data_IF_071442769930
#
_entry.id   IF_071442769930
#
_cell.length_a   1.000
_cell.length_b   1.000
_cell.length_c   1.000
_cell.angle_alpha   90.00
_cell.angle_beta   90.00
_cell.angle_gamma   90.00
#
_symmetry.space_group_name_H-M   'P 1'
#
loop_
_entity.id
_entity.type
_entity.pdbx_description
1 polymer ?
#
# COMPACT_ATOMS: atom_id res chain seq x y z
N UNK A 1 -6.75 16.13 -33.38
CA UNK A 1 -7.05 15.33 -32.58
C UNK A 1 -7.74 15.96 -31.24
N UNK A 2 -9.37 16.00 -31.02
CA UNK A 2 -9.91 17.61 -30.14
C UNK A 2 -9.39 16.76 -28.67
N UNK A 3 -8.75 17.99 -28.17
CA UNK A 3 -8.76 17.86 -26.68
C UNK A 3 -10.53 18.01 -26.13
N UNK A 4 -10.51 16.33 -25.74
CA UNK A 4 -11.80 16.71 -24.78
C UNK A 4 -11.62 17.91 -24.12
N UNK A 5 -13.00 18.55 -23.94
CA UNK A 5 -12.82 20.15 -22.81
C UNK A 5 -13.32 19.40 -21.72
N UNK A 6 -13.14 18.94 -20.60
CA UNK A 6 -14.23 18.72 -19.54
C UNK A 6 -14.94 19.89 -19.33
N UNK A 7 -16.48 19.19 -19.40
CA UNK A 7 -17.44 20.53 -18.88
C UNK A 7 -18.23 19.52 -17.70
N UNK A 8 -17.81 20.74 -16.78
CA UNK A 8 -18.57 20.12 -15.42
C UNK A 8 -19.65 19.59 -15.33
N UNK A 9 -19.90 18.73 -15.37
CA UNK A 9 -21.18 17.86 -14.78
C UNK A 9 -21.73 18.13 -13.59
N UNK A 10 -22.65 18.87 -12.78
CA UNK A 10 -23.08 18.90 -11.52
C UNK A 10 -22.69 20.00 -10.58
N UNK A 11 -22.92 21.23 -10.58
CA UNK A 11 -22.57 22.23 -8.99
C UNK A 11 -22.76 20.52 -8.48
N UNK A 12 -22.04 20.83 -6.73
CA UNK A 12 -22.21 19.92 -5.88
C UNK A 12 -22.05 18.66 -5.71
N UNK A 13 -21.46 17.84 -6.59
CA UNK A 13 -21.14 16.54 -6.56
C UNK A 13 -19.57 16.33 -5.88
N UNK A 14 -20.06 15.61 -4.58
CA UNK A 14 -19.64 14.43 -3.81
C UNK A 14 -18.86 13.08 -5.35
N UNK A 15 -18.15 12.58 -5.22
CA UNK A 15 -17.71 11.37 -6.00
C UNK A 15 -17.52 10.48 -5.15
N UNK A 16 -18.15 10.05 -4.53
CA UNK A 16 -17.92 9.03 -3.70
C UNK A 16 -17.61 7.53 -3.96
N UNK A 17 -16.50 7.13 -4.40
CA UNK A 17 -15.86 5.77 -4.59
C UNK A 17 -15.84 5.18 -3.47
N UNK A 18 -16.71 3.58 -2.98
CA UNK A 18 -16.26 2.58 -2.38
C UNK A 18 -15.77 1.61 -3.06
N UNK A 19 -14.25 1.54 -2.92
CA UNK A 19 -13.39 0.36 -3.39
C UNK A 19 -13.55 -0.85 -2.31
N UNK A 20 -14.06 -1.77 -2.86
CA UNK A 20 -13.76 -3.21 -2.16
C UNK A 20 -12.41 -3.60 -2.17
N UNK A 21 -11.61 -3.41 -1.39
CA UNK A 21 -10.53 -3.90 -0.80
C UNK A 21 -10.73 -5.75 -0.73
N UNK A 22 -9.78 -6.04 -0.57
CA UNK A 22 -9.84 -7.53 -0.49
C UNK A 22 -9.66 -7.90 0.78
N UNK A 23 -9.39 -6.95 1.98
CA UNK A 23 -9.98 -6.43 3.29
C UNK A 23 -11.49 -5.79 3.51
N UNK A 24 -12.61 -6.49 4.07
CA UNK A 24 -13.50 -6.30 4.37
C UNK A 24 -13.95 -5.07 5.45
N UNK A 25 -12.48 -4.67 6.03
CA UNK A 25 -12.32 -3.59 6.97
C UNK A 25 -12.10 -2.09 6.82
N UNK A 26 -12.09 -1.90 5.33
CA UNK A 26 -11.70 -0.74 4.91
C UNK A 26 -12.84 0.14 4.87
N UNK A 27 -12.94 1.47 4.70
CA UNK A 27 -14.43 2.44 4.36
C UNK A 27 -13.78 3.39 3.35
N UNK A 28 -13.77 3.69 1.81
CA UNK A 28 -13.11 4.42 1.28
C UNK A 28 -14.05 5.05 0.68
N UNK A 29 -13.87 6.76 0.98
CA UNK A 29 -14.77 7.58 -0.04
C UNK A 29 -13.94 8.78 -0.54
N UNK A 30 -14.25 9.09 -1.98
CA UNK A 30 -12.92 10.01 -2.45
C UNK A 30 -14.47 11.05 -2.48
N UNK A 31 -13.85 12.33 -2.14
CA UNK A 31 -14.94 13.89 -1.98
C UNK A 31 -14.04 14.64 -2.90
N UNK A 32 -14.92 15.59 -3.65
CA UNK A 32 -13.60 16.77 -4.76
C UNK A 32 -14.39 17.79 -3.74
N UNK A 33 -13.37 18.80 -3.04
CA UNK A 33 -13.57 20.07 -2.01
C UNK A 33 -13.44 20.96 -3.28
N UNK A 34 -14.45 21.93 -2.51
CA UNK A 34 -14.34 23.04 -3.21
C UNK A 34 -13.47 24.01 -4.43
N UNK A 35 -12.48 23.85 -3.96
CA UNK A 35 -11.10 24.43 -4.32
C UNK A 35 -10.65 23.71 -5.60
N UNK A 36 -11.36 22.10 -5.53
CA UNK A 36 -10.98 21.46 -6.85
C UNK A 36 -10.09 19.86 -6.40
N UNK A 37 -9.61 20.20 -5.46
CA UNK A 37 -8.91 19.03 -4.76
C UNK A 37 -9.46 17.80 -4.54
N UNK A 38 -8.88 16.93 -4.62
CA UNK A 38 -9.85 15.62 -4.59
C UNK A 38 -9.44 15.36 -3.31
N UNK A 39 -9.78 15.03 -2.30
CA UNK A 39 -9.81 14.61 -0.89
C UNK A 39 -10.36 12.75 -0.98
N UNK A 40 -9.60 12.23 -0.35
CA UNK A 40 -9.48 10.40 -0.45
C UNK A 40 -9.67 10.71 1.56
N UNK A 41 -10.57 10.15 1.93
CA UNK A 41 -11.04 9.49 3.06
C UNK A 41 -11.01 8.22 3.08
N UNK A 42 -10.06 7.09 3.66
CA UNK A 42 -10.22 5.93 4.02
C UNK A 42 -9.73 5.43 5.26
N UNK A 43 -10.74 4.62 6.09
CA UNK A 43 -11.10 4.13 7.18
C UNK A 43 -10.54 2.93 7.62
N UNK A 44 -10.20 2.22 8.64
CA UNK A 44 -10.01 0.88 8.50
C UNK A 44 -10.50 0.42 9.99
N UNK A 45 -11.56 -0.28 10.22
CA UNK A 45 -12.02 -1.11 11.48
C UNK A 45 -10.86 -1.74 11.79
N UNK A 46 -10.08 -1.80 12.82
CA UNK A 46 -9.34 -2.48 13.80
C UNK A 46 -9.62 -2.38 15.10
N UNK A 47 -9.13 -3.54 15.83
CA UNK A 47 -9.33 -3.70 17.80
C UNK A 47 -8.83 -2.68 17.89
N UNK A 48 -9.45 -1.84 18.95
CA UNK A 48 -9.09 -0.59 20.14
C UNK A 48 -7.65 -0.85 21.04
N UNK A 49 -6.05 -1.59 20.38
CA UNK A 49 -5.21 -2.03 20.91
C UNK A 49 -4.48 -0.51 21.97
N UNK A 50 -5.25 0.46 21.27
CA UNK A 50 -4.17 1.91 21.91
C UNK A 50 -4.42 1.46 23.83
N UNK A 51 -5.73 1.11 24.54
CA UNK A 51 -5.91 1.57 25.88
C UNK A 51 -6.03 0.23 26.53
N UNK A 52 -6.01 0.03 27.43
CA UNK A 52 -6.44 -0.85 28.43
C UNK A 52 -5.06 -1.94 28.78
N UNK A 53 -3.79 -1.69 28.48
CA UNK A 53 -2.81 -2.37 28.82
C UNK A 53 -2.45 -2.38 30.40
N UNK A 54 -2.48 -1.26 31.34
CA UNK A 54 -2.42 -1.10 32.56
C UNK A 54 -3.41 -1.82 33.14
N UNK A 55 -4.42 -2.58 32.80
CA UNK A 55 -5.55 -3.61 33.31
C UNK A 55 -4.29 -5.47 33.81
N UNK A 56 -3.26 -5.24 32.50
CA UNK A 56 -2.64 -6.66 31.90
C UNK A 56 -1.33 -6.19 32.57
N UNK A 57 -0.81 -5.20 32.31
CA UNK A 57 0.43 -4.84 33.11
C UNK A 57 0.34 -4.09 33.89
N UNK A 58 0.83 -4.87 35.35
CA UNK A 58 1.15 -4.02 36.15
C UNK A 58 2.29 -2.72 36.33
N UNK A 59 3.49 -3.05 35.52
CA UNK A 59 4.62 -2.31 35.38
C UNK A 59 4.16 -1.55 34.24
N UNK A 60 4.49 -0.26 34.87
CA UNK A 60 4.12 1.37 34.14
C UNK A 60 4.90 0.99 33.15
N UNK A 61 6.18 0.44 32.78
CA UNK A 61 6.89 0.65 31.65
C UNK A 61 6.87 -0.64 30.46
N UNK A 62 6.09 -1.37 31.24
CA UNK A 62 5.56 -2.95 30.15
C UNK A 62 4.09 -2.25 29.23
N UNK A 63 4.02 -1.70 29.66
CA UNK A 63 2.51 -1.14 29.69
C UNK A 63 2.82 0.03 28.57
N UNK A 64 3.99 0.49 28.99
CA UNK A 64 3.84 2.07 27.47
C UNK A 64 4.73 1.51 26.57
N UNK A 65 5.51 0.39 26.31
CA UNK A 65 6.00 -0.09 25.36
C UNK A 65 5.18 -1.27 24.50
N UNK A 66 4.01 -1.88 25.31
CA UNK A 66 3.05 -2.63 24.53
C UNK A 66 2.09 -1.58 23.73
N UNK A 67 1.37 -0.49 24.33
CA UNK A 67 0.80 0.96 23.65
C UNK A 67 1.54 1.57 22.53
N UNK A 68 2.85 1.45 22.59
CA UNK A 68 4.11 1.99 21.87
C UNK A 68 3.92 0.87 20.72
N UNK A 69 4.26 -0.35 20.88
CA UNK A 69 3.80 -0.97 19.94
C UNK A 69 2.40 -1.48 18.92
N UNK A 70 1.44 -1.48 19.70
CA UNK A 70 0.32 -1.65 18.99
C UNK A 70 -0.27 -0.48 18.56
N UNK A 71 0.31 0.79 19.09
CA UNK A 71 -0.26 2.10 18.32
C UNK A 71 0.50 2.01 16.56
N UNK A 72 1.97 1.42 16.56
CA UNK A 72 2.54 1.33 15.44
C UNK A 72 2.07 0.45 14.76
N UNK A 73 1.73 -1.56 14.97
CA UNK A 73 0.87 -1.89 14.41
C UNK A 73 -0.33 -0.98 13.53
N UNK A 74 -1.54 -0.44 14.19
CA UNK A 74 -2.50 0.13 13.89
C UNK A 74 -2.26 1.26 13.04
N UNK A 75 -1.11 2.26 12.66
CA UNK A 75 -0.65 3.13 12.07
C UNK A 75 -0.38 2.11 10.57
N UNK A 76 0.64 1.04 10.77
CA UNK A 76 1.02 0.10 9.65
C UNK A 76 -0.71 -0.46 8.73
N UNK A 77 -1.19 -0.56 9.23
CA UNK A 77 -2.34 -1.61 9.42
C UNK A 77 -3.27 -0.47 8.40
N UNK A 78 -3.70 0.59 9.22
CA UNK A 78 -4.22 1.72 8.63
C UNK A 78 -3.49 2.40 6.97
N UNK A 79 -2.28 2.36 7.27
CA UNK A 79 -1.77 2.93 5.77
C UNK A 79 -1.67 1.57 4.88
N UNK A 80 -1.77 0.41 5.35
CA UNK A 80 -1.95 -0.57 3.99
C UNK A 80 -3.16 -0.52 3.27
N UNK A 81 -4.18 -0.04 4.41
CA UNK A 81 -5.18 0.24 3.78
C UNK A 81 -5.90 1.29 3.14
N UNK A 82 -5.10 2.09 3.25
CA UNK A 82 -5.17 3.58 2.03
C UNK A 82 -4.10 3.38 1.03
N UNK A 83 -3.19 3.21 1.41
CA UNK A 83 -2.30 2.50 0.14
C UNK A 83 -2.53 1.90 -0.94
N UNK A 84 -3.03 0.81 -0.82
CA UNK A 84 -4.42 0.14 -1.49
C UNK A 84 -5.21 1.27 -2.60
N UNK A 85 -5.47 1.42 -1.78
CA UNK A 85 -6.77 2.79 -2.58
C UNK A 85 -5.81 4.04 -3.46
N UNK A 86 -5.06 4.45 -2.92
CA UNK A 86 -4.06 5.55 -3.48
C UNK A 86 -3.26 4.79 -4.60
N UNK A 87 -2.60 3.84 -4.73
CA UNK A 87 -2.10 3.22 -5.62
C UNK A 87 -2.65 2.72 -6.78
N UNK A 88 -4.47 2.43 -6.47
CA UNK A 88 -4.94 1.70 -7.64
C UNK A 88 -5.61 3.26 -8.07
N UNK A 89 -5.70 4.22 -7.26
CA UNK A 89 -6.34 5.74 -7.89
C UNK A 89 -5.02 6.11 -8.85
N UNK A 90 -3.91 5.92 -8.37
CA UNK A 90 -2.69 6.75 -9.05
C UNK A 90 -2.51 5.70 -10.25
N UNK A 91 -2.82 4.57 -10.66
CA UNK A 91 -2.30 3.70 -11.49
C UNK A 91 -3.48 3.86 -12.29
N UNK A 92 -4.67 4.01 -11.74
CA UNK A 92 -6.02 4.00 -13.04
C UNK A 92 -6.40 5.43 -13.65
N UNK A 93 -6.20 6.55 -12.98
CA UNK A 93 -5.87 7.82 -13.56
C UNK A 93 -4.53 9.06 -13.19
N UNK A 94 -3.24 8.46 -13.07
CA UNK A 94 -2.23 9.31 -13.16
C UNK A 94 -2.17 10.49 -12.01
N UNK A 95 -3.11 10.00 -11.35
CA UNK A 95 -2.91 11.40 -10.00
C UNK A 95 -2.57 10.77 -8.89
N UNK A 96 -1.59 11.78 -8.25
CA UNK A 96 -1.31 11.92 -6.54
C UNK A 96 -2.34 11.96 -5.93
N UNK A 97 -2.59 11.15 -4.86
CA UNK A 97 -3.27 11.80 -3.69
C UNK A 97 -2.53 11.77 -2.69
N UNK A 98 -2.88 13.19 -2.16
CA UNK A 98 -1.83 13.57 -1.37
C UNK A 98 -2.56 13.49 0.30
N UNK A 99 -1.55 12.81 1.12
CA UNK A 99 -1.99 12.31 2.59
C UNK A 99 -1.30 13.07 3.57
N UNK A 100 -3.11 13.35 4.09
CA UNK A 100 -2.80 13.97 5.56
C UNK A 100 -3.55 13.46 6.79
N UNK A 101 -2.02 13.25 7.77
CA UNK A 101 -2.63 12.92 8.69
C UNK A 101 -2.96 13.80 9.58
N UNK A 102 -4.38 13.98 9.93
CA UNK A 102 -5.05 14.67 10.77
C UNK A 102 -5.21 14.28 12.28
N UNK A 103 -5.26 14.61 12.91
CA UNK A 103 -5.62 14.48 14.29
C UNK A 103 -7.05 13.55 14.51
N UNK A 104 -7.51 14.03 13.36
CA UNK A 104 -8.98 13.65 12.95
C UNK A 104 -9.15 12.12 12.90
N UNK A 105 -8.21 11.40 12.26
CA UNK A 105 -8.67 10.35 12.18
C UNK A 105 -8.38 9.28 13.12
N UNK A 106 -7.55 9.89 13.90
CA UNK A 106 -7.67 8.92 15.67
C UNK A 106 -8.74 8.73 16.38
N UNK A 107 -9.79 9.98 15.47
CA UNK A 107 -10.98 9.98 16.22
C UNK A 107 -11.96 8.92 15.91
N UNK A 108 -12.04 9.14 14.66
CA UNK A 108 -12.55 8.11 13.58
C UNK A 108 -12.51 6.81 13.94
N UNK A 109 -11.44 6.38 14.71
CA UNK A 109 -11.36 5.21 15.49
C UNK A 109 -12.07 5.06 16.99
N UNK A 110 -12.56 5.97 17.13
CA UNK A 110 -13.49 5.58 18.41
C UNK A 110 -14.97 5.70 18.59
N UNK A 111 -15.03 6.05 17.17
CA UNK A 111 -17.08 6.15 17.35
C UNK A 111 -17.81 4.92 17.39
N UNK A 112 -17.26 3.89 18.29
CA UNK A 112 -18.50 2.72 18.02
C UNK A 112 -18.31 2.19 19.31
N UNK A 113 -17.88 3.14 20.49
CA UNK A 113 -17.86 2.52 21.79
C UNK A 113 -19.05 4.23 22.51
N UNK A 114 -19.42 5.32 21.92
CA UNK A 114 -20.22 6.46 22.68
C UNK A 114 -20.40 7.05 21.47
N UNK A 115 -21.96 7.83 21.73
CA UNK A 115 -22.17 9.35 20.77
C UNK A 115 -21.77 9.89 21.89
N UNK A 116 -20.14 10.54 21.03
CA UNK A 116 -19.98 11.71 21.42
C UNK A 116 -19.80 12.65 21.41
N UNK A 117 -20.83 13.71 21.35
CA UNK A 117 -21.18 14.92 21.27
C UNK A 117 -19.89 16.06 21.71
N UNK A 118 -19.16 16.06 21.06
CA UNK A 118 -18.20 17.47 20.95
C UNK A 118 -18.59 18.75 21.01
N UNK A 119 -18.23 20.02 21.47
CA UNK A 119 -18.29 21.43 21.65
C UNK A 119 -18.90 22.02 20.58
N UNK A 120 -18.28 21.75 19.21
CA UNK A 120 -18.79 22.47 17.88
C UNK A 120 -19.82 21.48 17.52
N UNK A 121 -21.44 21.47 17.78
CA UNK A 121 -22.27 20.46 17.08
C UNK A 121 -22.47 20.62 15.78
N UNK A 122 -21.18 20.45 14.46
CA UNK A 122 -21.46 19.95 13.31
C UNK A 122 -20.68 19.16 12.65
N UNK A 123 -20.13 18.29 13.65
CA UNK A 123 -19.24 16.73 12.94
C UNK A 123 -20.28 15.78 13.18
N UNK A 124 -21.87 15.78 13.17
CA UNK A 124 -22.76 14.98 13.16
C UNK A 124 -22.84 14.38 11.75
N UNK A 125 -21.88 15.25 11.11
CA UNK A 125 -21.21 14.32 9.26
C UNK A 125 -20.34 13.50 9.21
N UNK A 126 -19.74 12.64 10.85
CA UNK A 126 -19.11 11.92 10.55
C UNK A 126 -19.56 10.64 9.68
N UNK A 127 -19.88 10.08 8.79
CA UNK A 127 -19.78 8.92 7.82
C UNK A 127 -21.04 8.22 8.21
N UNK A 128 -21.84 9.10 8.02
CA UNK A 128 -23.07 8.34 8.16
C UNK A 128 -22.83 7.07 7.54
N UNK A 129 -23.54 5.53 7.81
CA UNK A 129 -22.86 4.08 7.17
C UNK A 129 -23.46 4.09 6.04
N UNK A 130 -23.25 4.62 4.68
CA UNK A 130 -23.39 5.05 3.61
C UNK A 130 -24.25 3.66 3.55
N UNK A 131 -25.68 3.46 3.38
CA UNK A 131 -26.60 2.51 3.18
C UNK A 131 -25.89 1.77 1.94
N UNK A 132 -25.33 0.59 1.24
CA UNK A 132 -24.67 -0.40 0.78
C UNK A 132 -25.41 -0.14 -0.44
N UNK A 133 -25.39 0.76 -1.24
CA UNK A 133 -25.11 -0.19 -2.93
C UNK A 133 -23.92 -0.29 -3.57
N UNK A 134 -24.10 -1.85 -3.24
CA UNK A 134 -22.52 -2.56 -3.45
C UNK A 134 -22.71 -1.43 -5.40
N UNK A 135 -21.80 -1.36 -5.08
CA UNK A 135 -21.57 -0.17 -6.89
C UNK A 135 -21.44 -1.85 -7.82
N UNK A 136 -22.55 -2.07 -8.71
CA UNK A 136 -22.13 -2.99 -9.69
C UNK A 136 -21.42 -2.23 -11.26
N UNK A 137 -19.93 -2.87 -10.88
CA UNK A 137 -19.12 -3.23 -12.05
C UNK A 137 -19.17 -3.20 -13.41
N UNK A 138 -20.55 -3.44 -13.43
CA UNK A 138 -20.84 -4.00 -14.60
C UNK A 138 -21.58 -2.02 -15.41
N UNK A 139 -21.99 -1.09 -14.71
CA UNK A 139 -22.06 -0.09 -15.64
C UNK A 139 -21.45 1.21 -15.00
N UNK A 140 -19.72 0.95 -14.53
CA UNK A 140 -18.84 2.05 -14.59
C UNK A 140 -17.67 1.87 -16.05
N UNK A 141 -16.98 2.99 -15.88
CA UNK A 141 -16.56 3.67 -17.08
C UNK A 141 -15.09 2.46 -17.06
N UNK A 142 -14.62 2.48 -18.03
CA UNK A 142 -13.47 1.29 -18.18
C UNK A 142 -12.25 1.44 -17.38
N UNK A 143 -12.22 3.13 -16.99
CA UNK A 143 -11.03 2.89 -16.08
C UNK A 143 -11.73 3.26 -14.68
N UNK A 144 -12.68 3.25 -14.24
CA UNK A 144 -13.49 3.03 -13.31
C UNK A 144 -13.65 1.29 -12.50
N UNK A 145 -13.94 0.51 -13.44
CA UNK A 145 -13.40 -1.03 -13.32
C UNK A 145 -11.79 -1.26 -13.60
N UNK A 146 -10.84 -0.74 -14.51
CA UNK A 146 -9.91 -1.04 -14.05
C UNK A 146 -8.98 -0.72 -12.06
N UNK A 147 -9.49 0.64 -12.03
CA UNK A 147 -9.14 1.31 -10.67
C UNK A 147 -10.08 -0.15 -9.35
N UNK A 148 -11.33 -0.72 -9.61
CA UNK A 148 -11.76 -1.11 -8.99
C UNK A 148 -10.87 -2.74 -8.36
N UNK A 149 -10.84 -3.22 -9.88
CA UNK A 149 -9.96 -4.34 -10.34
C UNK A 149 -8.50 -4.25 -9.51
N UNK A 150 -7.70 -3.25 -9.60
CA UNK A 150 -6.54 -3.02 -9.03
C UNK A 150 -6.59 -3.31 -7.34
N UNK A 151 -7.58 -2.28 -6.64
CA UNK A 151 -7.94 -2.05 -5.51
C UNK A 151 -8.58 -3.29 -4.46
N UNK A 152 -9.27 -4.06 -6.14
CA UNK A 152 -9.30 -5.29 -5.02
C UNK A 152 -8.39 -6.65 -5.19
N UNK A 153 -7.36 -6.53 -6.25
CA UNK A 153 -6.37 -7.31 -6.61
C UNK A 153 -5.09 -6.80 -5.29
N UNK A 154 -4.81 -5.81 -4.99
CA UNK A 154 -3.66 -5.36 -4.10
C UNK A 154 -4.04 -6.00 -2.55
N UNK A 155 -2.73 -6.27 -2.12
CA UNK A 155 -2.74 -6.68 -0.63
C UNK A 155 -1.32 -5.71 0.31
N UNK A 156 -1.44 -4.33 0.46
CA UNK A 156 -0.40 -3.13 1.20
C UNK A 156 -0.28 -4.13 2.28
N UNK A 157 -1.02 -4.87 2.83
CA UNK A 157 0.04 -5.67 4.80
C UNK A 157 0.73 -6.69 4.06
N UNK A 158 0.61 -7.17 3.31
CA UNK A 158 2.29 -7.51 2.78
C UNK A 158 3.82 -6.69 3.14
N UNK A 159 4.47 -6.59 3.46
CA UNK A 159 5.48 -5.67 3.46
C UNK A 159 6.19 -5.13 2.21
N UNK A 160 6.13 -6.08 1.34
CA UNK A 160 6.94 -5.61 -0.02
C UNK A 160 6.20 -5.29 -0.96
N UNK A 161 4.67 -5.47 -1.24
CA UNK A 161 3.77 -4.69 -1.67
C UNK A 161 3.59 -3.64 -1.28
N UNK A 162 3.59 -3.17 0.25
CA UNK A 162 3.39 -1.81 0.62
C UNK A 162 4.82 -0.61 0.17
N UNK A 163 5.72 -1.03 0.53
CA UNK A 163 6.90 -1.00 0.19
C UNK A 163 7.00 -0.21 -1.67
N UNK A 164 6.74 -1.14 -2.27
CA UNK A 164 6.32 -1.33 -3.61
C UNK A 164 5.25 0.03 -3.97
N UNK A 165 4.39 -0.24 -3.47
CA UNK A 165 3.42 0.67 -3.51
C UNK A 165 3.71 2.13 -2.98
N UNK A 166 3.73 2.34 -1.92
CA UNK A 166 4.91 2.86 -1.62
C UNK A 166 5.66 4.21 -2.52
N UNK A 167 6.59 3.45 -2.84
CA UNK A 167 7.47 3.80 -3.53
C UNK A 167 7.11 4.68 -5.19
N UNK A 168 5.61 3.78 -5.66
CA UNK A 168 4.84 4.18 -6.88
C UNK A 168 4.24 5.41 -6.49
N UNK A 169 3.98 5.55 -5.70
CA UNK A 169 2.97 6.67 -5.33
C UNK A 169 3.33 7.79 -4.83
N UNK A 170 4.62 7.99 -4.44
CA UNK A 170 5.81 9.04 -3.79
C UNK A 170 6.12 8.94 -5.12
N UNK A 171 6.53 8.45 -6.17
CA UNK A 171 7.09 8.68 -7.74
C UNK A 171 6.16 9.70 -8.20
N UNK A 172 5.08 9.11 -8.55
CA UNK A 172 3.59 9.87 -9.02
C UNK A 172 3.66 11.07 -8.29
N UNK A 173 3.51 11.59 -7.09
CA UNK A 173 4.10 12.56 -6.25
C UNK A 173 4.84 13.59 -6.64
N UNK A 174 6.09 13.11 -6.78
CA UNK A 174 7.58 13.71 -7.31
C UNK A 174 7.32 14.30 -8.51
N UNK A 175 6.63 13.39 -9.44
CA UNK A 175 6.91 13.47 -11.02
C UNK A 175 5.57 14.90 -10.90
N UNK A 176 4.53 14.92 -10.40
CA UNK A 176 3.93 16.30 -10.42
C UNK A 176 4.14 17.03 -10.10
N UNK A 177 5.02 17.19 -8.97
CA UNK A 177 5.83 18.45 -8.29
C UNK A 177 6.79 18.74 -9.25
N UNK A 178 7.09 18.03 -10.76
CA UNK A 178 8.40 18.95 -10.73
C UNK A 178 9.38 17.86 -10.54
N UNK A 179 9.87 17.00 -9.46
CA UNK A 179 11.24 16.39 -9.24
C UNK A 179 11.28 15.55 -9.78
N UNK A 180 11.41 15.14 -11.40
CA UNK A 180 12.10 14.33 -11.91
C UNK A 180 12.61 13.02 -11.91
N UNK A 181 14.06 13.71 -11.06
CA UNK A 181 15.10 12.66 -10.77
C UNK A 181 14.74 11.84 -9.71
N UNK A 182 14.02 12.58 -8.42
CA UNK A 182 13.38 11.65 -7.27
C UNK A 182 12.23 10.58 -8.10
N UNK A 183 12.03 10.71 -8.56
CA UNK A 183 10.31 9.93 -9.19
C UNK A 183 11.03 9.00 -9.78
N UNK A 184 11.56 8.78 -10.50
CA UNK A 184 12.94 8.06 -11.41
C UNK A 184 13.46 7.03 -10.36
N UNK A 185 14.08 7.55 -9.25
CA UNK A 185 15.01 6.93 -8.26
C UNK A 185 13.91 6.07 -7.00
N UNK A 186 12.32 6.57 -7.20
CA UNK A 186 11.22 6.38 -6.41
C UNK A 186 10.95 5.16 -7.43
N UNK A 187 10.68 5.19 -8.29
CA UNK A 187 10.55 4.03 -9.57
C UNK A 187 11.54 3.24 -9.53
N UNK A 188 12.81 2.98 -9.52
CA UNK A 188 14.10 2.18 -9.61
C UNK A 188 13.94 1.06 -7.84
N UNK A 189 13.23 1.70 -7.05
CA UNK A 189 12.97 1.55 -5.08
C UNK A 189 12.13 0.62 -5.69
N UNK A 190 11.01 0.84 -6.26
CA UNK A 190 9.96 -0.15 -6.53
C UNK A 190 10.50 -1.67 -7.36
N UNK A 191 11.25 -1.17 -8.22
CA UNK A 191 11.81 -2.72 -8.85
C UNK A 191 12.59 -3.23 -8.18
N UNK A 192 13.41 -2.92 -6.94
CA UNK A 192 14.33 -3.44 -6.61
C UNK A 192 13.27 -3.92 -5.08
N UNK A 193 12.60 -3.48 -4.77
CA UNK A 193 11.08 -4.32 -3.68
C UNK A 193 11.00 -5.50 -4.43
N UNK A 194 10.52 -5.35 -5.69
CA UNK A 194 9.84 -6.47 -6.92
C UNK A 194 11.15 -7.65 -6.52
N UNK A 195 12.24 -7.28 -6.76
CA UNK A 195 13.29 -8.42 -6.42
C UNK A 195 13.66 -9.21 -5.45
N UNK A 196 13.46 -7.99 -4.43
CA UNK A 196 13.82 -8.66 -2.54
C UNK A 196 12.64 -9.72 -2.67
N UNK A 197 10.83 -9.10 -3.15
CA UNK A 197 9.99 -10.11 -2.97
C UNK A 197 9.95 -11.40 -3.44
N UNK A 198 10.73 -11.79 -5.04
CA UNK A 198 10.99 -12.84 -4.82
C UNK A 198 12.21 -13.35 -4.41
N UNK A 199 12.99 -12.90 -3.79
CA UNK A 199 14.13 -13.89 -3.56
C UNK A 199 13.64 -14.40 -2.10
N UNK A 200 12.58 -13.81 -1.04
CA UNK A 200 12.14 -14.09 -0.11
C UNK A 200 11.54 -15.03 -0.64
N UNK A 201 10.43 -15.05 -1.20
CA UNK A 201 9.33 -15.85 -1.27
C UNK A 201 9.98 -17.51 -2.31
N UNK A 202 10.72 -17.02 -3.22
CA UNK A 202 11.87 -18.10 -3.06
C UNK A 202 12.95 -19.16 -3.05
N UNK A 203 13.15 -18.36 -1.63
CA UNK A 203 14.39 -18.83 -1.11
C UNK A 203 15.55 -19.19 -1.98
N UNK A 204 16.20 -17.81 -2.65
CA UNK A 204 17.44 -17.78 -3.11
C UNK A 204 17.32 -18.28 -4.15
N UNK A 205 16.81 -17.39 -5.71
CA UNK A 205 16.82 -18.03 -6.61
C UNK A 205 18.41 -18.26 -7.30
N UNK A 206 18.47 -19.26 -7.81
CA UNK A 206 19.78 -19.29 -8.23
C UNK A 206 20.13 -18.64 -9.93
N UNK A 207 21.37 -17.81 -9.79
CA UNK A 207 21.41 -16.67 -10.73
C UNK A 207 21.32 -15.10 -10.30
N UNK A 208 21.06 -14.52 -11.39
CA UNK A 208 20.96 -13.09 -11.85
C UNK A 208 19.41 -12.56 -10.73
N UNK A 209 19.53 -11.87 -9.93
CA UNK A 209 18.20 -11.80 -9.20
C UNK A 209 17.33 -10.98 -10.12
N UNK A 210 17.34 -10.11 -10.66
CA UNK A 210 16.66 -9.47 -11.57
C UNK A 210 16.31 -10.27 -13.19
N UNK A 211 16.95 -11.54 -13.61
CA UNK A 211 16.49 -12.27 -14.25
C UNK A 211 15.28 -13.05 -13.70
N UNK A 212 15.92 -13.24 -12.97
CA UNK A 212 15.11 -14.41 -11.59
C UNK A 212 13.73 -13.73 -11.48
N UNK A 213 13.35 -12.29 -10.89
CA UNK A 213 12.29 -11.61 -11.05
C UNK A 213 12.10 -11.16 -12.04
N UNK A 214 12.12 -11.07 -13.41
CA UNK A 214 11.65 -11.47 -14.73
C UNK A 214 11.02 -12.46 -15.02
N UNK A 215 11.95 -13.37 -14.75
CA UNK A 215 10.87 -14.84 -15.03
C UNK A 215 10.23 -14.97 -14.18
N UNK A 216 10.16 -14.94 -12.86
CA UNK A 216 9.34 -15.53 -11.85
C UNK A 216 7.77 -14.50 -11.67
N UNK A 217 8.11 -13.20 -12.46
CA UNK A 217 6.74 -12.32 -12.41
C UNK A 217 5.95 -12.03 -13.69
N UNK A 218 6.88 -12.66 -14.49
CA UNK A 218 6.33 -13.07 -16.44
C UNK A 218 6.34 -11.96 -16.95
N UNK A 219 7.09 -10.63 -16.78
CA UNK A 219 7.34 -9.18 -17.26
C UNK A 219 7.74 -9.85 -18.88
N UNK A 220 6.77 -8.57 -19.53
CA UNK A 220 7.29 -9.00 -20.53
C UNK A 220 8.65 -8.63 -21.25
N UNK A 221 9.38 -8.39 -22.20
CA UNK A 221 10.20 -8.11 -22.96
C UNK A 221 10.24 -6.89 -22.87
N UNK A 222 9.28 -6.15 -23.43
CA UNK A 222 9.25 -4.42 -23.93
C UNK A 222 9.08 -3.88 -22.32
N UNK A 223 8.75 -4.17 -21.16
CA UNK A 223 8.78 -3.71 -19.93
C UNK A 223 9.84 -3.95 -19.04
N UNK A 224 10.35 -5.29 -19.57
CA UNK A 224 11.78 -5.43 -18.87
C UNK A 224 12.81 -4.54 -19.38
N UNK A 225 13.31 -4.43 -20.64
CA UNK A 225 13.89 -2.75 -21.62
C UNK A 225 13.88 -2.05 -20.98
N UNK A 226 12.39 -1.50 -20.62
CA UNK A 226 12.20 -0.48 -20.01
C UNK A 226 13.07 0.32 -18.85
N UNK A 227 12.62 -1.25 -17.42
CA UNK A 227 13.41 -1.30 -16.21
C UNK A 227 14.59 -1.53 -16.04
N UNK A 228 14.83 -2.06 -17.27
CA UNK A 228 16.40 -1.58 -17.74
C UNK A 228 17.05 -0.28 -17.92
N UNK A 229 16.41 0.16 -18.70
CA UNK A 229 16.90 1.88 -19.51
C UNK A 229 16.41 2.77 -17.88
N UNK A 230 15.59 2.24 -17.06
CA UNK A 230 15.25 2.84 -15.20
C UNK A 230 16.27 2.89 -14.93
N UNK A 231 17.22 1.78 -14.82
CA UNK A 231 18.19 1.63 -14.02
C UNK A 231 19.44 2.44 -14.26
N UNK A 232 19.72 2.21 -15.76
CA UNK A 232 20.68 3.10 -16.31
C UNK A 232 20.84 4.74 -16.00
N UNK A 233 19.55 4.76 -15.77
CA UNK A 233 19.27 6.42 -15.77
C UNK A 233 19.47 6.85 -14.65
N UNK A 234 18.87 5.99 -13.51
CA UNK A 234 19.11 5.91 -12.36
C UNK A 234 20.66 6.06 -12.04
N UNK A 235 21.47 5.40 -12.35
CA UNK A 235 22.75 5.22 -12.09
C UNK A 235 23.63 6.28 -12.84
N UNK A 236 23.46 6.89 -13.92
CA UNK A 236 23.62 7.99 -14.46
C UNK A 236 23.50 9.51 -13.96
N UNK A 237 22.38 9.36 -12.92
CA UNK A 237 22.29 10.39 -11.85
C UNK A 237 23.01 10.58 -10.74
N UNK A 238 23.44 9.42 -10.61
CA UNK A 238 23.89 9.06 -9.43
C UNK A 238 25.66 9.30 -9.52
N UNK A 239 25.94 8.86 -10.90
CA UNK A 239 27.42 9.01 -11.34
C UNK A 239 27.52 10.54 -11.83
N UNK A 240 26.97 11.19 -12.36
CA UNK A 240 27.07 12.31 -13.10
C UNK A 240 26.06 13.51 -13.11
N UNK A 241 26.10 14.05 -11.50
CA UNK A 241 25.13 14.53 -11.00
C UNK A 241 24.88 16.26 -11.81
N UNK A 242 26.53 16.79 -12.36
CA UNK A 242 26.65 17.99 -12.83
C UNK A 242 26.44 17.54 -14.31
N UNK A 243 26.29 16.68 -15.05
CA UNK A 243 26.16 16.47 -16.46
C UNK A 243 24.54 16.01 -17.02
N UNK A 244 23.89 15.77 -15.95
CA UNK A 244 22.21 15.17 -15.83
C UNK A 244 21.75 16.34 -16.47
N UNK A 245 21.60 17.59 -16.14
CA UNK A 245 21.09 18.41 -17.18
C UNK A 245 19.79 19.00 -16.46
N UNK A 246 19.79 18.64 -15.54
CA UNK A 246 18.20 18.44 -14.58
C UNK A 246 17.44 19.39 -15.06
N UNK A 247 17.62 20.22 -15.34
CA UNK A 247 16.77 21.75 -15.80
C UNK A 247 15.94 21.37 -17.16
N UNK A 248 16.53 20.36 -18.05
CA UNK A 248 16.16 20.24 -19.44
C UNK A 248 15.65 18.57 -19.67
N UNK A 249 15.53 18.01 -18.67
CA UNK A 249 15.45 16.78 -18.21
C UNK A 249 13.93 16.12 -18.31
N UNK A 250 12.86 17.15 -18.37
CA UNK A 250 11.61 16.79 -18.48
C UNK A 250 11.41 16.77 -20.09
N UNK A 251 12.43 18.22 -20.72
CA UNK A 251 12.09 17.79 -22.32
C UNK A 251 12.90 16.56 -23.30
N UNK A 252 13.66 16.53 -22.75
CA UNK A 252 14.56 15.60 -23.07
C UNK A 252 14.22 13.85 -23.40
N UNK A 253 13.64 13.97 -21.94
CA UNK A 253 13.52 12.60 -21.31
C UNK A 253 11.97 12.43 -20.70
N UNK A 254 11.17 13.56 -20.91
CA UNK A 254 9.96 13.10 -19.80
C UNK A 254 9.00 11.89 -20.58
N UNK A 255 8.72 11.95 -22.08
CA UNK A 255 8.24 10.75 -22.35
C UNK A 255 8.74 9.22 -22.00
N UNK A 256 9.69 9.02 -22.10
CA UNK A 256 10.47 7.72 -21.28
C UNK A 256 10.22 7.59 -19.93
N UNK A 257 10.27 8.65 -18.99
CA UNK A 257 9.86 9.13 -17.71
C UNK A 257 8.35 7.77 -17.77
N UNK A 258 7.54 8.85 -18.87
CA UNK A 258 5.85 7.97 -18.55
C UNK A 258 6.19 6.77 -19.26
N UNK A 259 6.91 6.25 -20.02
CA UNK A 259 6.96 4.89 -20.46
C UNK A 259 7.06 4.08 -18.74
N UNK A 260 8.57 4.19 -18.53
CA UNK A 260 8.55 3.93 -16.86
C UNK A 260 7.69 3.65 -15.76
N UNK A 261 6.65 4.61 -16.05
CA UNK A 261 5.75 4.70 -15.37
C UNK A 261 4.59 3.69 -15.50
N UNK A 262 4.73 3.79 -16.69
CA UNK A 262 3.32 1.84 -17.17
C UNK A 262 4.26 0.95 -16.67
N UNK A 263 5.77 0.64 -17.36
CA UNK A 263 6.71 -0.72 -16.74
C UNK A 263 6.57 -1.23 -15.27
N UNK A 264 6.73 -0.21 -14.83
CA UNK A 264 6.54 -0.19 -13.16
C UNK A 264 4.96 -0.54 -12.45
N UNK A 265 4.22 -0.26 -13.05
CA UNK A 265 2.68 -0.31 -12.99
C UNK A 265 2.60 -1.48 -13.19
N UNK A 266 2.94 -2.19 -14.73
CA UNK A 266 2.80 -3.67 -14.70
C UNK A 266 3.80 -4.55 -13.85
N UNK A 267 4.70 -3.91 -13.69
CA UNK A 267 5.62 -4.94 -12.30
C UNK A 267 5.13 -4.92 -11.19
N UNK A 268 4.17 -4.08 -10.95
CA UNK A 268 3.41 -3.70 -9.29
C UNK A 268 1.98 -4.38 -9.41
N UNK A 269 1.55 -4.76 -10.46
CA UNK A 269 0.52 -5.04 -10.56
C UNK A 269 0.80 -7.16 -10.85
N UNK A 270 2.09 -7.56 -11.63
CA UNK A 270 2.69 -8.83 -11.91
C UNK A 270 3.12 -9.15 -10.12
N UNK A 271 3.87 -8.37 -9.26
CA UNK A 271 3.97 -8.79 -8.24
C UNK A 271 2.82 -8.75 -7.27
N UNK A 272 1.77 -7.92 -7.12
CA UNK A 272 0.57 -8.16 -6.71
C UNK A 272 -0.27 -9.59 -7.21
N UNK A 273 -0.42 -10.07 -8.54
CA UNK A 273 -0.44 -11.84 -8.89
C UNK A 273 0.55 -12.27 -8.38
N UNK A 274 1.53 -12.37 -8.43
CA UNK A 274 2.71 -13.63 -7.62
C UNK A 274 2.56 -13.36 -6.09
N UNK A 275 2.55 -12.59 -5.67
CA UNK A 275 2.21 -12.40 -3.89
C UNK A 275 0.22 -13.16 -3.59
N UNK A 276 -0.08 -12.69 -4.20
CA UNK A 276 -1.61 -13.21 -4.28
C UNK A 276 -1.27 -14.80 -4.04
N UNK A 277 -0.60 -15.65 -5.29
CA UNK A 277 -0.07 -17.35 -5.20
C UNK A 277 0.73 -17.82 -4.31
N UNK A 278 1.63 -16.89 -4.00
CA UNK A 278 2.56 -17.22 -2.59
C UNK A 278 2.36 -16.34 -1.33
N UNK A 279 0.65 -16.08 -1.26
CA UNK A 279 0.98 -15.33 0.42
C UNK A 279 1.02 -15.61 1.14
N UNK A 280 1.88 -14.70 2.04
CA UNK A 280 2.36 -15.04 3.56
C UNK A 280 1.39 -14.39 4.34
N UNK A 281 0.78 -13.50 3.75
CA UNK A 281 0.09 -12.37 4.82
C UNK A 281 -1.67 -11.92 4.56
N UNK A 282 -2.32 -12.73 4.94
CA UNK A 282 -4.02 -12.92 4.47
C UNK A 282 -4.41 -11.59 4.55
N UNK A 283 -5.33 -10.86 3.98
CA UNK A 283 -6.50 -10.09 4.28
C UNK A 283 -7.07 -10.04 5.44
N UNK A 284 -7.13 -9.29 6.39
CA UNK A 284 -8.63 -9.36 7.62
C UNK A 284 -10.26 -9.58 6.94
N UNK A 285 -10.36 -10.85 6.50
CA UNK A 285 -11.87 -11.51 6.32
C UNK A 285 -12.90 -11.40 7.21
N UNK A 286 -13.51 -10.30 7.93
CA UNK A 286 -14.33 -10.40 9.10
C UNK A 286 -13.86 -11.70 10.42
N UNK A 287 -12.76 -12.06 10.21
CA UNK A 287 -12.66 -12.94 11.51
C UNK A 287 -11.96 -12.10 12.81
N UNK A 288 -11.50 -13.43 13.81
CA UNK A 288 -11.18 -12.62 14.89
C UNK A 288 -9.46 -11.96 15.08
N UNK A 289 -10.01 -11.07 15.20
CA UNK A 289 -8.49 -9.98 15.11
C UNK A 289 -7.45 -10.67 16.00
N UNK A 290 -8.00 -11.75 17.40
CA UNK A 290 -7.02 -12.20 17.85
C UNK A 290 -5.99 -13.36 17.40
N UNK A 291 -6.99 -14.34 16.48
CA UNK A 291 -6.49 -15.38 15.61
C UNK A 291 -5.20 -15.00 14.61
N UNK A 292 -5.57 -14.07 14.27
CA UNK A 292 -4.96 -13.12 13.10
C UNK A 292 -3.61 -12.59 13.58
N UNK A 293 -3.83 -11.54 14.51
CA UNK A 293 -2.94 -11.09 14.90
C UNK A 293 -1.62 -12.83 15.77
N UNK A 294 -1.81 -13.37 16.28
CA UNK A 294 -1.26 -14.72 16.65
C UNK A 294 -0.47 -15.16 15.60
N UNK A 295 -1.40 -15.49 14.17
CA UNK A 295 -0.49 -15.84 13.10
C UNK A 295 0.38 -15.06 12.47
N UNK A 296 0.64 -13.65 12.61
CA UNK A 296 0.98 -12.55 12.16
C UNK A 296 1.79 -11.82 12.62
N UNK A 297 2.00 -12.25 13.80
CA UNK A 297 2.51 -11.34 15.00
C UNK A 297 4.20 -10.94 15.12
N UNK A 298 4.47 -12.24 14.22
CA UNK A 298 6.12 -11.86 13.56
C UNK A 298 6.47 -11.02 12.80
N UNK A 299 5.44 -11.05 12.01
CA UNK A 299 5.56 -9.95 10.48
C UNK A 299 5.60 -8.87 11.18
N UNK A 300 4.62 -8.60 12.00
CA UNK A 300 3.77 -7.23 12.61
C UNK A 300 5.24 -6.33 13.68
N UNK A 301 5.77 -7.62 14.01
CA UNK A 301 7.25 -7.02 15.06
C UNK A 301 8.53 -7.03 14.12
N UNK A 302 8.66 -7.74 13.24
CA UNK A 302 9.22 -7.40 12.19
C UNK A 302 9.03 -5.90 11.88
N UNK A 303 7.88 -5.01 11.28
CA UNK A 303 7.52 -4.32 11.08
C UNK A 303 7.37 -2.94 11.81
N UNK A 304 7.31 -3.36 13.07
CA UNK A 304 7.67 -2.15 14.46
C UNK A 304 9.06 -1.72 14.58
N UNK A 305 9.80 -2.85 14.73
CA UNK A 305 10.93 -2.85 15.25
C UNK A 305 12.31 -2.87 14.31
N UNK A 306 12.01 -3.24 13.11
CA UNK A 306 12.77 -3.16 11.87
C UNK A 306 13.64 -4.40 12.20
N UNK A 307 13.73 -5.53 13.09
CA UNK A 307 14.17 -6.81 13.10
C UNK A 307 14.29 -7.93 12.22
N UNK A 308 14.85 -8.54 11.63
CA UNK A 308 14.73 -10.19 10.57
C UNK A 308 14.59 -10.92 12.24
N UNK A 309 13.17 -11.01 12.52
CA UNK A 309 12.74 -12.03 13.79
C UNK A 309 13.14 -13.21 12.38
N UNK A 310 14.44 -14.31 12.88
CA UNK A 310 14.29 -15.37 12.39
C UNK A 310 12.98 -16.05 12.60
N UNK A 311 12.25 -16.95 11.49
CA UNK A 311 11.54 -17.41 11.85
C UNK A 311 11.83 -18.44 13.31
N UNK A 312 10.69 -18.75 14.17
CA UNK A 312 10.88 -19.30 15.64
C UNK A 312 11.11 -21.16 14.66
N UNK A 313 12.22 -21.64 15.02
CA UNK A 313 12.54 -23.06 14.79
C UNK A 313 10.94 -23.45 15.10
N UNK A 314 10.50 -24.41 14.39
CA UNK A 314 9.44 -25.42 14.21
C UNK A 314 9.85 -26.28 15.44
N UNK A 315 8.60 -26.76 16.51
CA UNK A 315 8.59 -27.33 17.18
C UNK A 315 9.24 -29.02 16.74
N UNK A 316 10.32 -29.41 17.32
CA UNK A 316 11.11 -30.27 16.99
C UNK A 316 9.91 -31.58 17.46
N UNK A 317 9.26 -31.98 16.35
CA UNK A 317 8.42 -33.46 16.47
C UNK A 317 8.82 -34.56 17.25
N UNK A 318 8.27 -34.59 18.45
CA UNK A 318 8.52 -35.41 19.55
C UNK A 318 8.99 -36.69 19.14
N UNK A 319 9.66 -37.12 18.03
CA UNK A 319 10.10 -38.37 17.78
C UNK A 319 11.37 -39.26 19.26
N UNK A 320 10.49 -39.43 19.85
CA UNK A 320 11.04 -40.40 20.67
C UNK A 320 11.90 -41.29 20.41
N UNK A 321 13.38 -41.47 20.61
CA UNK A 321 14.19 -42.85 20.22
C UNK A 321 13.71 -44.07 20.59
N UNK A 322 12.66 -45.06 19.65
CA UNK A 322 12.93 -45.70 20.53
C UNK A 322 13.79 -46.83 21.63
N UNK A 323 13.73 -47.33 22.59
CA UNK A 323 14.95 -47.87 23.52
C UNK A 323 14.90 -49.16 23.02
N UNK A 324 15.95 -49.69 22.37
CA UNK A 324 16.15 -51.13 21.41
C UNK A 324 16.82 -51.60 23.38
N UNK A 325 16.02 -52.37 23.85
CA UNK A 325 16.35 -53.77 25.12
C UNK A 325 17.45 -54.58 24.03
N UNK A 326 18.37 -54.62 25.30
CA UNK A 326 19.03 -55.69 25.16
C UNK A 326 18.64 -56.56 25.82
#
# INVERSE_FOLDING_TARGET
>A
MEREVWRPICEGTTLRLRLRTPSANVITTVSRSEAGLIDLVAATRVPDWRQGWTKFARDGTLSDVLAFYFDRILVYIARSAFLNCTAAIGMAYGVDCTFQYGSWISELLVARAAPWAGPSGDTTRVIEPCQSRAIDSRNGSPRRRYCAAIAGGLNALDPHLHRMLYCYVRALRLLNEGFWEDSVSSLDAAVRIATDLVRDRMRNPAGNAHEAMIRQLRVGSRTDASLGELRALRNYFGAHPGEAGFWDFPDDRGDDVLVMFESVEQLVWAAARFERAHRHVHPIDGGDWSDWFRTHAHLLSNIVWFRLATPAPEPLSSSRPRKRSQ
#
